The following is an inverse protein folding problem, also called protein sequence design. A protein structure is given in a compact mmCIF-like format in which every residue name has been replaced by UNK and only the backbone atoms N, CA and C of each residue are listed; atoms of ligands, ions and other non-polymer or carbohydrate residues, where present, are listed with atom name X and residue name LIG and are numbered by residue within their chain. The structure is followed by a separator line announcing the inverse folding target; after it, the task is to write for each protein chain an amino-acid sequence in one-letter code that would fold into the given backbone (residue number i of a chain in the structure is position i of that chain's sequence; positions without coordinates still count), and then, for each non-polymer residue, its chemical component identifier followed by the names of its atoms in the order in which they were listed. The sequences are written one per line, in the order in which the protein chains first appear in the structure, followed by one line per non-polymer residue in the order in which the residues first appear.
data_IF_619713690411
#
_entry.id   IF_619713690411
#
_cell.length_a   1.000
_cell.length_b   1.000
_cell.length_c   1.000
_cell.angle_alpha   90.00
_cell.angle_beta   90.00
_cell.angle_gamma   90.00
#
_symmetry.space_group_name_H-M   'P 1'
#
loop_
_entity.id
_entity.type
_entity.pdbx_description
1 polymer ?
#
# COMPACT_ATOMS: atom_id res chain seq x y z
N UNK A 1 -9.77 5.30 16.44
CA UNK A 1 -10.13 4.97 15.19
C UNK A 1 -9.12 6.22 14.30
N UNK A 2 -7.77 6.20 14.24
CA UNK A 2 -7.35 6.40 13.35
C UNK A 2 -6.23 6.20 13.02
N UNK A 3 -6.10 4.87 13.46
CA UNK A 3 -4.52 4.19 13.10
C UNK A 3 -4.32 3.48 11.96
N UNK A 4 -5.31 2.83 11.10
CA UNK A 4 -4.66 1.76 9.96
C UNK A 4 -4.82 2.43 8.80
N UNK A 5 -5.84 3.53 8.54
CA UNK A 5 -5.85 3.83 7.20
C UNK A 5 -4.50 5.56 7.63
N UNK A 6 -3.89 5.47 8.53
CA UNK A 6 -2.47 6.55 8.57
C UNK A 6 -1.34 5.05 8.63
N UNK A 7 -1.95 3.78 9.53
CA UNK A 7 -0.46 3.30 9.12
C UNK A 7 0.05 2.82 7.94
N UNK A 8 -1.18 2.61 6.79
CA UNK A 8 -1.34 2.43 5.24
C UNK A 8 -0.92 3.69 4.70
N UNK A 9 -1.05 4.64 4.94
CA UNK A 9 -0.28 6.60 4.31
C UNK A 9 0.76 6.45 5.24
N UNK A 10 1.75 5.86 6.12
CA UNK A 10 2.68 6.16 6.48
C UNK A 10 3.78 5.27 5.60
N UNK A 11 3.12 4.04 5.40
CA UNK A 11 3.99 3.22 4.60
C UNK A 11 4.19 3.31 3.21
N UNK A 12 3.02 4.38 2.66
CA UNK A 12 2.89 4.72 1.09
C UNK A 12 4.33 5.68 1.84
N UNK A 13 4.52 6.59 2.21
CA UNK A 13 5.08 7.66 1.99
C UNK A 13 6.53 7.39 2.73
N UNK A 14 6.42 6.15 3.78
CA UNK A 14 8.13 5.70 3.46
C UNK A 14 8.51 4.98 2.34
N UNK A 15 7.88 4.54 1.36
CA UNK A 15 8.22 3.96 0.66
C UNK A 15 8.78 4.87 -0.50
N UNK A 16 7.90 5.79 -0.62
CA UNK A 16 8.36 7.08 -1.88
C UNK A 16 9.43 7.70 -1.05
N UNK A 17 9.83 7.98 -0.05
CA UNK A 17 10.90 8.92 0.65
C UNK A 17 11.99 7.79 0.70
N UNK A 18 11.85 6.36 0.76
CA UNK A 18 12.85 5.45 0.67
C UNK A 18 13.75 4.92 -1.02
N UNK A 19 12.41 5.24 -1.83
CA UNK A 19 12.82 5.43 -3.16
C UNK A 19 13.97 6.13 -3.26
N UNK A 20 13.39 7.44 -2.93
CA UNK A 20 14.07 8.93 -3.17
C UNK A 20 15.73 8.75 -3.17
N UNK A 21 15.75 8.00 -1.94
CA UNK A 21 16.50 8.23 -1.13
C UNK A 21 17.72 7.35 -1.48
N UNK A 22 17.24 6.21 -1.77
CA UNK A 22 18.23 5.37 -2.32
C UNK A 22 18.12 4.72 -3.97
N UNK A 23 17.87 6.02 -4.37
CA UNK A 23 17.78 5.36 -5.98
C UNK A 23 17.58 4.70 -6.64
N UNK A 24 16.47 3.91 -6.06
CA UNK A 24 16.06 2.55 -6.30
C UNK A 24 14.63 2.03 -6.26
N UNK A 25 13.74 1.50 -7.03
CA UNK A 25 12.50 1.21 -6.28
C UNK A 25 12.24 0.68 -5.41
N UNK A 26 11.05 0.82 -4.92
CA UNK A 26 10.46 0.64 -3.79
C UNK A 26 8.74 -0.02 -4.14
N UNK A 27 8.63 -0.93 -3.34
CA UNK A 27 7.32 -1.38 -3.35
C UNK A 27 6.58 -1.63 -2.07
N UNK A 28 5.58 -1.81 -2.35
CA UNK A 28 4.55 -1.75 -0.89
C UNK A 28 3.42 -2.97 -2.20
N UNK A 29 3.37 -4.39 -1.42
CA UNK A 29 2.76 -5.51 -1.57
C UNK A 29 1.71 -5.81 -0.80
N UNK A 30 0.43 -6.13 -1.30
CA UNK A 30 -0.38 -6.81 -0.08
C UNK A 30 0.60 -8.24 0.78
N UNK A 31 0.35 -8.46 1.77
CA UNK A 31 0.73 -9.94 1.58
C UNK A 31 -0.18 -10.35 3.06
N UNK A 32 -0.30 -11.88 2.85
CA UNK A 32 -1.13 -12.85 4.16
C UNK A 32 -0.39 -13.34 5.03
N UNK A 33 0.74 -13.76 4.83
CA UNK A 33 2.13 -14.14 6.02
C UNK A 33 3.51 -13.33 6.34
N UNK A 34 2.92 -11.84 6.40
CA UNK A 34 4.14 -10.90 6.54
C UNK A 34 5.76 -11.34 6.10
N UNK A 35 5.72 -12.14 5.19
CA UNK A 35 6.90 -12.55 4.36
C UNK A 35 7.48 -12.81 2.80
N UNK A 36 6.18 -13.00 1.97
CA UNK A 36 5.93 -12.67 0.66
C UNK A 36 4.97 -11.58 0.10
N UNK A 37 4.50 -11.24 -1.06
CA UNK A 37 3.91 -10.85 -1.40
C UNK A 37 2.28 -11.86 -1.88
N UNK A 38 1.38 -11.26 -2.10
CA UNK A 38 0.55 -12.29 -2.23
C UNK A 38 -0.58 -11.69 -3.64
N UNK A 39 -0.96 -12.61 -4.12
CA UNK A 39 -1.93 -12.30 -4.83
C UNK A 39 -2.80 -12.58 -5.02
N UNK A 40 -4.04 -12.91 -4.60
CA UNK A 40 -4.68 -13.00 -3.70
C UNK A 40 -4.88 -12.28 -2.66
N UNK A 41 -6.86 -12.35 -2.10
CA UNK A 41 -7.05 -11.76 -0.79
C UNK A 41 -6.61 -10.60 -1.00
N UNK A 42 -7.24 -9.52 -0.14
CA UNK A 42 -7.75 -8.26 0.30
C UNK A 42 -6.20 -7.36 1.26
N UNK A 43 -5.95 -6.36 1.18
CA UNK A 43 -5.01 -5.66 1.42
C UNK A 43 -5.46 -5.51 2.71
N UNK A 44 -6.07 -5.98 3.58
CA UNK A 44 -6.52 -5.89 5.39
C UNK A 44 -5.90 -7.44 5.68
N UNK A 45 -5.29 -8.11 5.04
CA UNK A 45 -4.77 -9.16 5.43
C UNK A 45 -3.62 -9.12 5.79
N UNK A 46 -2.88 -7.81 5.55
CA UNK A 46 -1.58 -7.49 5.93
C UNK A 46 -0.63 -6.73 4.71
N UNK A 47 0.54 -6.12 4.55
CA UNK A 47 0.89 -5.55 3.38
C UNK A 47 2.61 -6.04 4.03
N UNK A 48 3.62 -5.92 3.09
CA UNK A 48 5.31 -5.16 3.16
C UNK A 48 5.60 -4.21 2.06
N UNK A 49 6.57 -3.89 3.17
CA UNK A 49 7.06 -2.69 2.28
C UNK A 49 8.66 -2.53 1.72
N UNK A 50 9.31 -2.88 0.92
CA UNK A 50 10.57 -3.28 0.38
C UNK A 50 11.08 -3.21 -0.45
N UNK A 51 12.93 -3.14 -0.82
CA UNK A 51 13.49 -2.20 -1.80
C UNK A 51 13.36 -3.06 -3.05
N UNK A 52 12.78 -2.92 -3.86
CA UNK A 52 12.88 -3.76 -5.22
C UNK A 52 14.15 -3.46 -6.21
N UNK A 53 14.96 -3.95 -5.63
CA UNK A 53 16.55 -3.78 -6.09
C UNK A 53 17.23 -3.84 -7.72
N UNK A 54 16.26 -5.08 -7.97
CA UNK A 54 16.42 -5.59 -9.38
C UNK A 54 15.02 -5.21 -10.29
N UNK A 55 14.34 -4.26 -10.18
CA UNK A 55 13.25 -3.82 -10.59
C UNK A 55 12.22 -4.48 -11.43
N UNK A 56 12.25 -6.19 -10.43
CA UNK A 56 11.12 -7.18 -11.18
C UNK A 56 10.30 -6.96 -10.37
N UNK A 57 9.95 -6.29 -9.43
CA UNK A 57 8.71 -6.16 -9.28
C UNK A 57 7.74 -7.53 -7.75
N UNK A 58 9.03 -7.85 -7.49
CA UNK A 58 8.47 -9.33 -6.75
C UNK A 58 9.79 -9.48 -5.60
N UNK A 59 9.29 -9.57 -4.44
CA UNK A 59 10.10 -9.51 -3.15
C UNK A 59 10.80 -10.65 -2.93
N UNK A 60 12.38 -10.73 -3.11
CA UNK A 60 12.83 -11.38 -3.24
C UNK A 60 13.80 -11.62 -1.54
N UNK A 61 14.58 -12.64 -1.59
CA UNK A 61 15.49 -13.01 -0.47
C UNK A 61 16.65 -12.27 -0.09
N UNK A 62 17.22 -11.69 -1.00
CA UNK A 62 18.18 -10.46 -1.87
C UNK A 62 17.53 -9.44 -1.05
N UNK A 63 16.50 -8.54 -1.63
CA UNK A 63 16.21 -7.43 -0.91
C UNK A 63 15.44 -7.15 0.67
N UNK A 64 15.66 -6.05 0.56
CA UNK A 64 15.60 -5.69 2.04
C UNK A 64 14.32 -5.02 2.14
N UNK A 65 13.78 -5.82 3.46
CA UNK A 65 12.09 -5.60 3.82
C UNK A 65 12.61 -4.18 4.50
N UNK A 66 11.84 -3.04 4.57
CA UNK A 66 11.73 -2.06 5.01
C UNK A 66 10.25 -1.90 6.13
N UNK A 67 9.61 -2.36 6.12
CA UNK A 67 8.51 -2.63 6.94
C UNK A 67 7.51 -3.76 7.00
N UNK A 68 6.95 -4.29 7.86
CA UNK A 68 5.18 -5.58 7.82
C UNK A 68 4.70 -4.97 8.42
N UNK A 69 3.43 -4.98 7.98
CA UNK A 69 2.01 -4.69 8.69
C UNK A 69 1.30 -6.26 8.67
N UNK A 70 0.52 -6.89 9.87
CA UNK A 70 -0.12 -8.10 9.62
C UNK A 70 -1.66 -7.51 9.78
N UNK A 71 -2.54 -8.26 9.04
CA UNK A 71 -3.86 -8.68 9.43
C UNK A 71 -4.42 -7.28 9.73
N UNK A 72 -5.49 -6.76 9.30
CA UNK A 72 -6.08 -5.29 10.53
C UNK A 72 -7.42 -6.26 10.98
N UNK A 73 -7.82 -6.15 12.33
CA UNK A 73 -8.51 -7.15 12.81
C UNK A 73 -10.07 -6.22 12.76
N UNK A 74 -10.27 -5.04 12.44
CA UNK A 74 -11.44 -4.34 12.67
C UNK A 74 -11.34 -3.66 11.24
N UNK A 75 -11.01 -3.53 10.58
CA UNK A 75 -11.03 -2.52 9.08
C UNK A 75 -10.62 -3.17 8.45
N UNK A 76 -11.34 -2.73 6.77
CA UNK A 76 -11.60 -3.34 5.50
C UNK A 76 -10.31 -2.40 4.95
N UNK A 77 -9.79 -2.67 3.97
CA UNK A 77 -8.57 -2.07 3.36
C UNK A 77 -8.87 -2.90 1.82
N UNK A 78 -9.40 -2.03 0.91
CA UNK A 78 -9.47 -2.40 -0.37
C UNK A 78 -9.01 -1.57 -1.43
N UNK A 79 -8.29 -2.27 -2.49
CA UNK A 79 -8.00 -1.13 -3.57
C UNK A 79 -9.23 -1.41 -4.82
N UNK A 80 -9.13 -0.26 -5.06
CA UNK A 80 -10.62 -0.13 -5.95
C UNK A 80 -10.17 -1.06 -7.44
N UNK A 81 -9.53 -0.72 -7.49
CA UNK A 81 -8.43 -1.92 -8.71
C UNK A 81 -8.18 -3.22 -7.96
N UNK A 82 -8.98 -4.67 -8.78
CA UNK A 82 -9.21 -5.81 -8.03
C UNK A 82 -7.84 -6.59 -8.05
N UNK A 83 -7.09 -6.25 -9.37
CA UNK A 83 -5.95 -7.13 -9.56
C UNK A 83 -4.56 -5.97 -9.06
N UNK A 84 -4.89 -4.62 -8.50
CA UNK A 84 -3.91 -3.93 -8.01
C UNK A 84 -3.16 -5.17 -6.60
N UNK A 85 -2.20 -5.89 -6.77
CA UNK A 85 -1.45 -6.70 -6.12
C UNK A 85 0.09 -5.73 -5.24
N UNK A 86 0.06 -4.75 -6.02
CA UNK A 86 1.41 -3.62 -5.43
C UNK A 86 1.31 -2.45 -5.98
N UNK A 87 2.27 -1.42 -4.89
CA UNK A 87 2.01 -0.23 -5.66
C UNK A 87 3.89 0.00 -5.50
N UNK A 88 4.58 0.50 -7.00
CA UNK A 88 5.87 0.92 -6.77
C UNK A 88 5.98 1.90 -6.92
N UNK A 89 7.03 2.81 -6.55
CA UNK A 89 7.67 3.67 -6.45
C UNK A 89 8.81 3.55 -7.13
N UNK A 90 8.61 4.67 -8.46
CA UNK A 90 10.51 4.36 -8.81
C UNK A 90 11.33 5.50 -8.49
N UNK A 91 12.64 5.69 -8.52
CA UNK A 91 13.35 6.39 -7.46
C UNK A 91 13.44 7.85 -7.64
N UNK A 92 12.78 8.20 -8.48
CA UNK A 92 12.08 10.08 -8.45
C UNK A 92 10.80 10.14 -7.84
N UNK A 93 9.96 9.00 -6.94
CA UNK A 93 8.84 9.08 -6.03
C UNK A 93 7.68 9.20 -6.79
N UNK A 94 8.11 8.70 -8.32
CA UNK A 94 6.62 9.05 -9.19
C UNK A 94 6.06 7.44 -9.55
N UNK A 95 5.01 7.15 -10.03
CA UNK A 95 4.21 6.07 -9.90
C UNK A 95 3.74 6.19 -11.58
N UNK A 96 3.79 4.47 -11.59
CA UNK A 96 3.57 4.21 -12.88
C UNK A 96 1.65 3.72 -13.23
N UNK A 97 1.13 3.43 -12.21
CA UNK A 97 -0.12 3.36 -12.25
C UNK A 97 -0.69 4.23 -10.94
N UNK A 98 -1.75 5.01 -11.33
CA UNK A 98 -2.79 5.60 -10.35
C UNK A 98 -3.64 4.83 -9.02
N UNK A 99 -3.50 4.87 -7.99
CA UNK A 99 -3.82 3.49 -7.13
C UNK A 99 -4.93 4.36 -6.04
N UNK A 100 -6.10 3.68 -6.04
CA UNK A 100 -7.30 4.49 -4.90
C UNK A 100 -7.79 3.31 -3.78
N UNK A 101 -7.52 3.39 -2.94
CA UNK A 101 -7.59 2.45 -1.64
C UNK A 101 -8.74 2.94 -0.92
N UNK A 102 -10.27 1.82 -0.42
CA UNK A 102 -10.93 2.32 0.05
C UNK A 102 -10.86 1.47 1.77
N UNK A 103 -10.42 2.57 2.58
CA UNK A 103 -10.25 1.74 4.48
C UNK A 103 -11.91 2.43 4.88
N UNK A 104 -12.42 0.92 5.34
CA UNK A 104 -13.57 1.31 6.01
C UNK A 104 -13.82 0.58 7.12
N UNK A 105 -14.62 0.96 8.21
CA UNK A 105 -14.61 0.40 9.68
C UNK A 105 -16.39 0.29 9.56
N UNK A 106 -16.92 -0.61 9.91
CA UNK A 106 -18.20 -1.29 9.67
C UNK A 106 -19.43 -1.22 9.00
N UNK A 107 -18.65 -1.54 7.24
CA UNK A 107 -18.95 -1.01 6.59
C UNK A 107 -19.64 0.06 6.20
N UNK A 108 -19.04 1.44 6.98
CA UNK A 108 -20.20 2.57 7.13
C UNK A 108 -18.47 3.30 5.55
N UNK A 109 -19.34 3.59 4.77
CA UNK A 109 -18.44 4.72 4.13
C UNK A 109 -18.45 6.47 4.18
N UNK A 110 -18.98 6.82 5.15
CA UNK A 110 -19.70 7.98 5.88
C UNK A 110 -18.02 8.22 6.84
N UNK A 111 -17.55 6.80 7.24
CA UNK A 111 -16.87 6.58 8.27
C UNK A 111 -15.52 6.08 8.13
N UNK A 112 -15.59 5.61 6.57
CA UNK A 112 -14.42 5.08 6.17
C UNK A 112 -13.16 6.37 5.32
N UNK A 113 -12.32 6.38 5.29
CA UNK A 113 -11.31 6.73 4.25
C UNK A 113 -10.86 6.56 3.28
N UNK A 114 -11.01 7.46 2.08
CA UNK A 114 -10.13 6.87 0.56
C UNK A 114 -8.58 7.12 0.35
N UNK A 115 -8.41 6.66 0.67
CA UNK A 115 -6.33 7.34 0.25
C UNK A 115 -5.87 7.23 -1.69
N UNK A 116 -5.79 8.34 -2.16
CA UNK A 116 -5.58 8.29 -3.29
C UNK A 116 -3.86 8.35 -4.01
N UNK A 117 -3.44 7.57 -4.66
CA UNK A 117 -1.98 7.84 -5.16
C UNK A 117 -1.96 8.41 -6.95
N UNK A 118 -1.69 9.68 -6.95
CA UNK A 118 -1.38 10.17 -8.40
C UNK A 118 -0.72 9.32 -8.97
N UNK A 119 0.05 9.68 -10.21
CA UNK A 119 1.32 9.53 -10.86
C UNK A 119 1.99 9.83 -10.75
N UNK A 120 2.05 11.27 -10.03
CA UNK A 120 3.55 12.15 -9.14
C UNK A 120 4.09 11.49 -7.87
N UNK A 121 3.09 10.41 -7.51
CA UNK A 121 3.44 9.29 -6.89
C UNK A 121 3.13 10.00 -5.05
N UNK A 122 2.41 11.19 -5.00
CA UNK A 122 1.77 12.24 -3.63
C UNK A 122 0.66 10.96 -2.87
N UNK A 123 0.57 10.32 -1.84
CA UNK A 123 -0.72 9.33 -1.32
C UNK A 123 -1.06 11.03 -0.73
N UNK A 124 -2.65 10.71 -0.88
CA UNK A 124 -3.78 12.18 0.09
C UNK A 124 -4.26 11.10 0.33
N UNK A 125 -5.20 11.75 1.70
CA UNK A 125 -6.58 11.41 2.09
C UNK A 125 -7.55 11.61 2.16
N UNK A 126 -8.75 11.47 1.65
CA UNK A 126 -10.11 11.95 1.87
C UNK A 126 -10.80 11.25 2.74
N UNK A 127 -12.12 12.18 3.27
CA UNK A 127 -12.83 11.52 4.06
C UNK A 127 -13.81 11.07 3.89
N UNK A 128 -14.44 9.72 3.80
CA UNK A 128 -14.97 8.93 3.22
C UNK A 128 -14.60 8.00 2.52
N UNK A 129 -15.32 6.86 2.24
CA UNK A 129 -14.86 5.69 1.26
C UNK A 129 -15.11 5.87 0.07
N UNK A 130 -15.12 5.20 -1.26
CA UNK A 130 -16.08 5.16 -2.18
C UNK A 130 -16.96 3.76 -2.31
N UNK A 131 -16.55 2.83 -1.38
CA UNK A 131 -16.97 1.71 -1.30
C UNK A 131 -16.57 1.22 -0.66
N UNK A 132 -17.79 0.22 0.67
CA UNK A 132 -17.49 -0.83 1.43
C UNK A 132 -17.72 -2.22 0.94
N UNK A 133 -16.75 -2.93 1.37
CA UNK A 133 -17.81 -4.58 1.13
C UNK A 133 -18.59 -4.76 1.37
#
# INVERSE_FOLDING_TARGET
MRTASHAFYDSLVLARSEAVKNNLPVAVCKSANNSSCATSGYWDGGWLVYIDADADGVFDSSESLLQSHNALSQLTLRATDADLDQVVYQADGTQRIAANFNVCIDDDTSRGTNIRIGLTGRPSTEKGATVCP
#
